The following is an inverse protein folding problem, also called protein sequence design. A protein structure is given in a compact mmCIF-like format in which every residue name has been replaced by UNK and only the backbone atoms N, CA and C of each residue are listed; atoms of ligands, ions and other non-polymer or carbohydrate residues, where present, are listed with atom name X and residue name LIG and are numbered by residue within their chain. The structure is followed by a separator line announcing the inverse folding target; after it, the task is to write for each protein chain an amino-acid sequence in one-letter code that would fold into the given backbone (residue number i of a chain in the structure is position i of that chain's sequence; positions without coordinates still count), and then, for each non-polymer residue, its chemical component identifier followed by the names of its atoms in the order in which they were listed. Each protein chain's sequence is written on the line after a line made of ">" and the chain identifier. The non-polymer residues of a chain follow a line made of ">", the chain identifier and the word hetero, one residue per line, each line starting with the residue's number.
data_IF_689917833206
#
_entry.id   IF_689917833206
#
_cell.length_a   1.000
_cell.length_b   1.000
_cell.length_c   1.000
_cell.angle_alpha   90.00
_cell.angle_beta   90.00
_cell.angle_gamma   90.00
#
_symmetry.space_group_name_H-M   'P 1'
#
loop_
_entity.id
_entity.type
_entity.pdbx_description
1 polymer ?
#
# COMPACT_ATOMS: atom_id res chain seq x y z
N UNK A 1 9.94 3.00 -29.84
CA UNK A 1 8.29 3.39 -29.44
C UNK A 1 7.98 2.74 -28.70
N UNK A 2 7.90 1.00 -28.20
CA UNK A 2 7.67 0.55 -27.22
C UNK A 2 7.90 0.90 -25.75
N UNK A 3 8.98 1.51 -25.53
CA UNK A 3 9.14 2.17 -24.43
C UNK A 3 9.45 3.77 -24.66
N UNK A 4 8.50 4.47 -25.61
CA UNK A 4 8.07 5.50 -25.59
C UNK A 4 6.25 5.72 -24.76
N UNK A 5 5.91 4.76 -25.20
CA UNK A 5 4.55 4.75 -24.75
C UNK A 5 4.60 4.11 -23.24
N UNK A 6 5.52 3.24 -23.35
CA UNK A 6 5.82 3.24 -21.67
C UNK A 6 6.14 4.40 -20.93
N UNK A 7 7.16 4.81 -21.10
CA UNK A 7 7.59 6.60 -20.84
C UNK A 7 6.34 7.65 -20.54
N UNK A 8 5.64 7.46 -21.43
CA UNK A 8 3.96 8.47 -21.36
C UNK A 8 2.78 7.89 -20.51
N UNK A 9 3.20 6.28 -19.97
CA UNK A 9 1.87 6.41 -19.28
C UNK A 9 2.77 6.71 -17.45
N UNK A 10 4.18 6.42 -17.60
CA UNK A 10 4.77 6.78 -16.26
C UNK A 10 4.21 8.51 -15.91
N UNK A 11 4.49 9.18 -16.83
CA UNK A 11 4.15 10.76 -16.74
C UNK A 11 2.78 11.24 -16.69
N UNK A 12 1.95 10.46 -17.21
CA UNK A 12 0.51 10.65 -17.06
C UNK A 12 0.24 11.26 -18.69
N UNK A 13 1.30 11.10 -19.99
CA UNK A 13 0.79 11.79 -20.93
C UNK A 13 -0.01 10.91 -22.17
N UNK A 14 -0.59 10.80 -21.51
CA UNK A 14 -1.68 9.79 -22.81
C UNK A 14 -3.02 9.96 -22.88
N UNK A 15 -3.76 10.24 -24.08
CA UNK A 15 -4.92 10.48 -24.15
C UNK A 15 -5.89 8.93 -23.67
N UNK A 16 -5.48 7.80 -23.46
CA UNK A 16 -5.90 6.80 -23.23
C UNK A 16 -5.17 5.74 -23.01
N UNK A 17 -5.10 5.61 -21.58
CA UNK A 17 -4.07 4.49 -20.78
C UNK A 17 -4.24 3.37 -21.06
N UNK A 18 -5.35 2.24 -21.87
CA UNK A 18 -5.87 1.21 -21.97
C UNK A 18 -4.72 0.96 -23.22
N UNK A 19 -5.20 2.09 -24.36
CA UNK A 19 -4.70 1.76 -25.88
C UNK A 19 -2.63 2.30 -25.51
N UNK A 20 -2.80 3.11 -25.28
CA UNK A 20 -1.41 3.48 -25.06
C UNK A 20 -0.48 2.15 -24.24
N UNK A 21 -0.83 1.71 -23.16
CA UNK A 21 -0.13 -0.02 -22.34
C UNK A 21 -0.22 -0.60 -23.12
N UNK A 22 -1.60 -0.90 -24.62
CA UNK A 22 -1.48 -2.43 -24.99
C UNK A 22 -0.65 -2.24 -26.34
N UNK A 23 -0.40 -0.74 -26.86
CA UNK A 23 0.98 -0.23 -28.18
C UNK A 23 2.28 -0.63 -27.37
N UNK A 24 2.31 -0.45 -26.27
CA UNK A 24 3.53 -0.14 -25.65
C UNK A 24 3.76 -1.71 -25.41
N UNK A 25 3.50 -2.99 -24.97
CA UNK A 25 3.48 -4.20 -24.68
C UNK A 25 3.86 -4.86 -26.24
N UNK A 26 2.83 -4.13 -26.86
CA UNK A 26 2.98 -4.93 -28.26
C UNK A 26 4.44 -4.54 -29.02
N UNK A 27 4.46 -3.33 -28.85
CA UNK A 27 5.94 -2.81 -29.62
C UNK A 27 7.14 -3.18 -28.82
N UNK A 28 7.11 -3.65 -27.35
CA UNK A 28 8.33 -4.14 -26.74
C UNK A 28 8.35 -5.99 -27.03
N UNK A 29 7.10 -6.45 -26.93
CA UNK A 29 7.32 -7.99 -27.94
C UNK A 29 7.61 -7.80 -29.31
N UNK A 30 7.24 -7.07 -30.10
CA UNK A 30 7.90 -7.20 -31.25
C UNK A 30 9.65 -6.89 -31.14
N UNK A 31 10.43 -6.03 -30.60
CA UNK A 31 11.00 -5.76 -30.57
C UNK A 31 12.22 -7.10 -30.11
N UNK A 32 11.49 -7.37 -28.81
CA UNK A 32 11.90 -8.70 -28.56
C UNK A 32 12.27 -9.80 -29.35
N UNK A 33 11.30 -10.30 -30.31
CA UNK A 33 11.07 -11.11 -31.47
C UNK A 33 12.35 -10.89 -32.28
N UNK A 34 12.27 -9.96 -32.49
CA UNK A 34 13.72 -9.46 -33.53
C UNK A 34 14.76 -9.54 -32.61
N UNK A 35 15.33 -8.78 -31.80
CA UNK A 35 16.51 -9.08 -31.14
C UNK A 35 16.98 -10.35 -31.10
N UNK A 36 16.10 -11.14 -30.79
CA UNK A 36 16.50 -12.56 -30.31
C UNK A 36 17.06 -13.08 -31.45
N UNK A 37 16.96 -12.97 -32.35
CA UNK A 37 17.45 -13.27 -33.48
C UNK A 37 18.33 -12.51 -34.33
N UNK A 38 19.28 -11.62 -34.03
CA UNK A 38 20.46 -10.62 -34.18
C UNK A 38 21.48 -10.81 -33.20
N UNK A 39 22.58 -10.69 -32.90
CA UNK A 39 23.79 -10.95 -32.18
C UNK A 39 23.65 -9.90 -30.80
N UNK A 40 23.76 -11.12 -29.71
CA UNK A 40 22.60 -10.49 -28.45
C UNK A 40 23.65 -9.13 -27.50
N UNK A 41 22.45 -8.34 -27.77
CA UNK A 41 23.56 -6.78 -27.53
C UNK A 41 22.69 -6.35 -25.69
N UNK A 42 22.94 -5.63 -24.74
CA UNK A 42 22.70 -4.99 -24.12
C UNK A 42 21.34 -3.92 -23.83
N UNK A 43 20.73 -3.72 -25.19
CA UNK A 43 19.67 -3.46 -25.35
C UNK A 43 17.94 -4.49 -25.33
N UNK A 44 18.81 -5.69 -25.19
CA UNK A 44 18.02 -6.62 -25.33
C UNK A 44 17.67 -6.93 -23.65
N UNK A 45 18.44 -6.61 -22.46
CA UNK A 45 18.33 -6.98 -21.45
C UNK A 45 17.29 -5.88 -21.07
N UNK A 46 16.90 -4.53 -21.33
CA UNK A 46 16.40 -3.01 -21.28
C UNK A 46 15.26 -3.25 -21.87
N UNK A 47 14.65 -3.96 -22.58
CA UNK A 47 13.78 -4.70 -23.40
C UNK A 47 13.02 -5.71 -22.10
N UNK A 48 13.40 -6.74 -22.04
CA UNK A 48 12.99 -7.66 -21.36
C UNK A 48 12.90 -7.17 -20.13
N UNK A 49 13.36 -6.08 -19.48
CA UNK A 49 12.90 -5.78 -18.15
C UNK A 49 11.79 -4.47 -18.09
N UNK A 50 11.61 -3.44 -19.36
CA UNK A 50 10.87 -2.44 -19.69
C UNK A 50 9.24 -3.69 -20.06
N UNK A 51 9.68 -4.74 -20.58
CA UNK A 51 8.48 -5.16 -20.91
C UNK A 51 7.88 -6.43 -19.63
N UNK A 52 8.66 -6.55 -18.71
CA UNK A 52 8.55 -7.36 -17.60
C UNK A 52 7.48 -6.32 -16.43
N UNK A 53 8.25 -4.91 -16.24
CA UNK A 53 7.69 -4.03 -15.29
C UNK A 53 5.92 -3.80 -16.27
N UNK A 54 5.62 -3.19 -17.87
CA UNK A 54 4.36 -3.31 -17.74
C UNK A 54 3.63 -4.87 -17.67
N UNK A 55 4.19 -5.77 -17.50
CA UNK A 55 3.52 -6.89 -16.98
C UNK A 55 3.21 -7.23 -15.75
N UNK A 56 4.44 -6.65 -14.84
CA UNK A 56 3.73 -6.46 -13.26
C UNK A 56 2.94 -5.69 -13.14
N UNK A 57 2.70 -4.11 -13.81
CA UNK A 57 1.64 -3.73 -13.65
C UNK A 57 0.39 -3.98 -14.47
N UNK A 58 0.06 -4.69 -14.61
CA UNK A 58 -0.98 -5.58 -15.47
C UNK A 58 -1.37 -6.92 -14.11
N UNK A 59 -0.30 -6.98 -13.47
CA UNK A 59 -0.76 -7.93 -12.56
C UNK A 59 -0.31 -9.27 -13.24
N UNK A 60 0.03 -9.44 -14.39
CA UNK A 60 0.53 -10.86 -15.03
C UNK A 60 2.50 -11.12 -14.69
N UNK A 61 1.92 -11.46 -13.36
CA UNK A 61 3.48 -11.72 -12.56
C UNK A 61 4.12 -13.05 -13.10
N UNK A 62 3.22 -13.65 -14.01
CA UNK A 62 4.21 -15.61 -14.24
C UNK A 62 4.67 -15.17 -15.35
N UNK A 63 4.18 -13.98 -16.19
CA UNK A 63 4.84 -13.18 -17.34
C UNK A 63 5.97 -12.75 -17.05
N UNK A 64 6.15 -11.49 -16.34
CA UNK A 64 7.19 -10.64 -15.81
C UNK A 64 8.49 -11.43 -15.52
N UNK A 65 8.45 -12.57 -14.47
CA UNK A 65 9.25 -13.19 -13.75
C UNK A 65 10.52 -13.97 -14.47
N UNK A 66 9.93 -14.63 -15.41
CA UNK A 66 11.14 -14.74 -16.36
C UNK A 66 11.83 -14.10 -17.29
N UNK A 67 10.92 -12.83 -18.18
CA UNK A 67 11.95 -11.49 -18.02
C UNK A 67 12.92 -11.31 -17.57
N UNK A 68 12.77 -11.03 -16.31
CA UNK A 68 13.61 -10.45 -15.28
C UNK A 68 14.78 -11.16 -14.92
N UNK A 69 14.58 -12.75 -14.73
CA UNK A 69 15.46 -13.79 -14.60
C UNK A 69 16.69 -13.78 -16.02
N UNK A 70 15.62 -13.41 -17.11
CA UNK A 70 16.82 -13.91 -18.27
C UNK A 70 17.31 -12.22 -18.64
N UNK A 71 16.54 -11.12 -18.17
CA UNK A 71 17.46 -9.96 -18.28
C UNK A 71 18.67 -9.71 -17.55
N UNK A 72 18.67 -10.50 -16.48
CA UNK A 72 20.18 -10.84 -15.48
C UNK A 72 20.74 -11.62 -15.87
N UNK A 73 20.76 -12.34 -16.09
CA UNK A 73 21.82 -13.72 -17.08
C UNK A 73 22.28 -12.95 -17.91
N UNK A 74 21.36 -12.68 -18.90
CA UNK A 74 21.91 -11.81 -20.32
C UNK A 74 23.64 -10.70 -19.96
N UNK A 75 23.00 -9.87 -18.99
CA UNK A 75 23.68 -8.86 -18.41
C UNK A 75 24.88 -9.57 -17.75
N UNK A 76 24.95 -10.54 -16.80
CA UNK A 76 26.43 -11.30 -15.97
C UNK A 76 27.12 -12.22 -17.21
N UNK A 77 26.39 -12.43 -18.32
CA UNK A 77 27.15 -13.15 -19.16
C UNK A 77 27.61 -12.06 -20.43
N UNK A 78 26.88 -11.10 -21.00
CA UNK A 78 27.64 -10.16 -21.75
C UNK A 78 28.97 -9.06 -21.33
N UNK A 79 28.58 -8.60 -19.97
CA UNK A 79 29.31 -7.41 -18.88
C UNK A 79 30.24 -8.21 -17.84
N UNK A 80 29.85 -9.49 -17.05
CA UNK A 80 30.23 -9.93 -16.26
C UNK A 80 29.67 -9.82 -15.30
N UNK A 81 30.05 -10.10 -14.12
CA UNK A 81 29.05 -10.45 -12.12
C UNK A 81 29.04 -9.37 -11.75
N UNK A 82 30.65 -8.19 -11.88
CA UNK A 82 30.84 -6.48 -11.39
C UNK A 82 30.53 -5.76 -12.31
N UNK A 83 29.22 -5.33 -12.71
CA UNK A 83 28.91 -4.44 -13.48
C UNK A 83 27.88 -3.62 -12.64
N UNK A 84 27.36 -2.44 -12.85
CA UNK A 84 26.37 -1.67 -12.84
C UNK A 84 25.50 -2.29 -13.19
N UNK A 85 25.40 -2.87 -14.27
CA UNK A 85 24.06 -3.17 -15.04
C UNK A 85 23.40 -4.45 -14.27
N UNK A 86 24.27 -4.92 -13.58
CA UNK A 86 24.00 -6.30 -13.06
C UNK A 86 23.20 -6.25 -11.87
N UNK A 87 23.72 -5.08 -10.75
CA UNK A 87 23.35 -3.99 -9.68
C UNK A 87 21.88 -3.98 -9.72
N UNK A 88 21.54 -3.28 -11.32
CA UNK A 88 20.38 -2.69 -11.57
C UNK A 88 19.46 -3.67 -11.63
N UNK A 89 19.35 -5.15 -12.30
CA UNK A 89 18.91 -6.13 -12.57
C UNK A 89 18.64 -6.47 -11.09
N UNK A 90 19.71 -6.71 -10.44
CA UNK A 90 19.27 -7.81 -9.20
C UNK A 90 18.41 -6.69 -8.50
N UNK A 91 18.70 -5.56 -8.19
CA UNK A 91 17.55 -4.30 -8.03
C UNK A 91 16.19 -4.74 -8.48
N UNK A 92 15.73 -4.56 -9.99
CA UNK A 92 14.21 -4.57 -10.50
C UNK A 92 13.87 -6.50 -10.34
N UNK A 93 14.50 -7.40 -10.19
CA UNK A 93 14.47 -8.06 -9.63
C UNK A 93 14.20 -8.32 -8.30
N UNK A 94 14.90 -7.98 -7.23
CA UNK A 94 14.22 -8.06 -6.00
C UNK A 94 12.93 -7.27 -5.87
N UNK A 95 12.66 -5.83 -6.30
CA UNK A 95 11.53 -5.07 -6.34
C UNK A 95 10.55 -6.06 -6.94
N UNK A 96 10.59 -6.41 -7.85
CA UNK A 96 9.43 -7.34 -8.32
C UNK A 96 9.17 -8.20 -7.14
N UNK A 97 10.11 -9.39 -6.54
CA UNK A 97 9.89 -10.10 -5.28
C UNK A 97 9.23 -9.56 -4.72
N UNK A 98 9.88 -8.65 -3.89
CA UNK A 98 9.07 -7.38 -2.88
C UNK A 98 7.18 -6.91 -3.20
N UNK A 99 7.36 -6.73 -4.53
CA UNK A 99 5.86 -6.11 -4.94
C UNK A 99 4.79 -7.73 -4.69
N UNK A 100 5.33 -8.59 -5.20
CA UNK A 100 4.36 -10.14 -5.03
C UNK A 100 4.41 -10.60 -3.40
N UNK A 101 5.34 -9.98 -2.86
CA UNK A 101 4.99 -10.16 -1.32
C UNK A 101 5.95 -11.20 -0.95
N UNK A 102 7.02 -12.02 -1.51
CA UNK A 102 8.21 -12.87 -1.57
C UNK A 102 9.14 -12.18 -1.09
N UNK A 103 9.08 -11.90 0.05
CA UNK A 103 10.37 -10.99 0.74
C UNK A 103 11.80 -11.33 0.76
N UNK A 104 11.35 -12.85 1.67
CA UNK A 104 12.32 -13.70 0.86
C UNK A 104 13.29 -14.21 -0.18
N UNK A 105 13.01 -14.30 -1.40
CA UNK A 105 13.27 -13.80 -2.39
C UNK A 105 14.14 -12.70 -2.84
N UNK A 106 13.46 -11.56 -2.47
CA UNK A 106 13.98 -9.94 -2.53
C UNK A 106 15.40 -10.05 -1.79
N UNK A 107 15.24 -10.60 -0.16
CA UNK A 107 16.33 -10.36 0.77
C UNK A 107 17.72 -10.15 0.11
N UNK A 108 17.75 -11.51 -0.28
CA UNK A 108 19.28 -11.88 -0.75
C UNK A 108 19.71 -11.13 -1.62
N UNK A 109 18.65 -10.51 -2.81
CA UNK A 109 19.34 -9.91 -4.17
C UNK A 109 18.70 -8.24 -3.76
N UNK A 110 18.84 -7.83 -2.86
CA UNK A 110 19.25 -6.21 -2.44
C UNK A 110 20.39 -6.72 -1.80
N UNK A 111 20.82 -7.42 -0.90
CA UNK A 111 21.61 -7.83 -0.65
C UNK A 111 23.30 -7.52 -1.34
N UNK A 112 23.00 -8.82 -2.39
CA UNK A 112 23.64 -9.06 -3.67
C UNK A 112 24.20 -7.45 -4.43
N UNK A 113 23.02 -7.02 -4.69
CA UNK A 113 23.11 -5.60 -5.60
C UNK A 113 23.96 -4.50 -4.46
N UNK A 114 23.44 -4.28 -3.07
CA UNK A 114 24.04 -3.44 -2.07
C UNK A 114 25.61 -3.78 -2.41
N UNK A 115 26.15 -4.97 -1.59
CA UNK A 115 27.57 -5.23 -1.68
C UNK A 115 28.16 -4.99 -3.29
N UNK A 116 27.59 -5.45 -4.13
CA UNK A 116 28.26 -4.96 -5.63
C UNK A 116 28.28 -3.52 -5.92
N UNK A 117 26.94 -2.72 -5.66
CA UNK A 117 27.03 -1.14 -5.84
C UNK A 117 28.46 -0.64 -4.81
N UNK A 118 28.61 -1.29 -3.41
CA UNK A 118 29.82 -0.94 -2.58
C UNK A 118 31.25 -0.86 -3.25
N UNK A 119 30.89 -2.36 -3.81
CA UNK A 119 32.66 -2.78 -4.38
C UNK A 119 32.91 -1.81 -5.37
N UNK A 120 31.74 -1.58 -6.56
CA UNK A 120 31.84 -0.48 -7.81
C UNK A 120 31.72 0.71 -7.32
N UNK A 121 31.14 1.62 -6.48
CA UNK A 121 31.00 2.80 -5.73
C UNK A 121 32.20 2.78 -4.88
N UNK A 122 32.55 2.70 -4.08
CA UNK A 122 32.61 2.13 -2.63
C UNK A 122 31.40 2.68 -1.25
N UNK A 123 31.62 2.62 -0.62
CA UNK A 123 30.85 2.80 0.87
C UNK A 123 30.19 4.06 0.94
N UNK A 124 30.60 5.26 0.11
CA UNK A 124 30.04 6.83 0.01
C UNK A 124 29.17 7.18 -1.14
N UNK A 125 28.26 6.63 -1.86
CA UNK A 125 27.65 6.63 -2.83
C UNK A 125 26.28 6.97 -2.88
N UNK A 126 25.45 8.03 -3.48
CA UNK A 126 23.80 8.17 -3.59
C UNK A 126 23.17 6.63 -3.92
N UNK A 127 24.05 5.69 -4.72
CA UNK A 127 23.35 4.71 -5.17
C UNK A 127 23.36 3.35 -3.68
N UNK A 128 24.41 3.41 -3.22
CA UNK A 128 24.55 2.69 -2.55
C UNK A 128 23.47 3.25 -1.05
N UNK A 129 23.61 4.70 -0.80
CA UNK A 129 21.91 4.75 -0.08
C UNK A 129 20.43 4.78 -0.45
N UNK A 130 20.69 4.39 -1.89
CA UNK A 130 19.11 4.59 -2.40
C UNK A 130 19.14 2.66 -2.33
N UNK A 131 19.95 2.02 -2.15
CA UNK A 131 20.24 0.62 -1.74
C UNK A 131 19.56 -0.01 -0.48
N UNK A 132 20.60 0.89 0.31
CA UNK A 132 19.96 1.09 1.63
C UNK A 132 18.68 1.26 1.84
N UNK A 133 17.84 2.13 1.11
CA UNK A 133 16.65 2.58 1.83
C UNK A 133 15.44 1.41 1.12
N UNK A 134 16.12 0.77 -0.29
CA UNK A 134 15.16 -0.53 -0.91
C UNK A 134 15.33 -1.71 0.18
N UNK A 135 16.45 -2.18 1.01
CA UNK A 135 16.26 -3.17 2.27
C UNK A 135 15.92 -2.63 3.03
N UNK A 136 15.92 -1.53 3.36
CA UNK A 136 15.06 -0.93 4.86
C UNK A 136 13.26 -1.14 4.18
N UNK A 137 12.84 -0.53 3.55
CA UNK A 137 11.69 -0.96 3.01
C UNK A 137 11.43 -2.09 2.76
N UNK A 138 12.25 -3.27 2.46
CA UNK A 138 11.70 -4.77 2.57
C UNK A 138 11.67 -4.71 3.78
N UNK A 139 12.60 -4.49 4.74
CA UNK A 139 12.97 -5.05 6.46
C UNK A 139 11.33 -4.20 7.02
N UNK A 140 10.69 -2.64 6.48
CA UNK A 140 9.49 -2.32 7.44
C UNK A 140 8.47 -2.99 6.82
N UNK A 141 8.14 -3.68 5.35
CA UNK A 141 6.86 -4.84 5.37
C UNK A 141 6.99 -5.95 6.09
N UNK A 142 8.30 -6.35 6.54
CA UNK A 142 8.72 -7.53 6.75
C UNK A 142 8.43 -7.36 8.92
N UNK A 143 7.91 -6.59 8.84
CA UNK A 143 7.63 -5.78 10.61
C UNK A 143 8.97 -5.39 11.30
N UNK A 144 10.29 -5.63 10.46
CA UNK A 144 11.53 -5.71 11.21
C UNK A 144 11.95 -4.74 11.18
N UNK A 145 11.38 -3.28 12.13
CA UNK A 145 11.27 -2.74 12.20
C UNK A 145 12.81 -1.87 12.54
N UNK A 146 13.78 -2.46 14.02
CA UNK A 146 14.84 -2.47 14.13
C UNK A 146 16.17 -2.47 13.65
N UNK A 147 15.97 -3.34 12.15
CA UNK A 147 17.03 -3.50 10.93
C UNK A 147 17.07 -2.50 9.78
N UNK A 148 15.49 -1.75 10.10
CA UNK A 148 15.51 -1.04 8.60
C UNK A 148 15.94 0.38 9.25
N UNK A 149 15.61 0.53 10.71
CA UNK A 149 16.26 2.15 11.16
C UNK A 149 17.53 2.23 10.95
N UNK A 150 18.29 1.82 10.99
CA UNK A 150 19.76 1.82 11.31
C UNK A 150 20.08 2.25 9.59
N UNK A 151 19.77 1.40 8.79
CA UNK A 151 19.40 1.33 7.15
C UNK A 151 19.43 2.61 6.75
N UNK A 152 18.16 3.09 6.81
CA UNK A 152 17.50 4.49 6.44
C UNK A 152 18.64 5.73 7.32
N UNK A 153 18.76 5.99 8.63
CA UNK A 153 19.69 7.00 9.07
C UNK A 153 20.95 6.87 8.48
N UNK A 154 21.46 5.31 7.66
CA UNK A 154 23.07 5.33 7.19
C UNK A 154 22.52 6.49 6.19
N UNK A 155 21.55 5.93 4.95
CA UNK A 155 20.96 6.82 4.06
C UNK A 155 21.42 8.17 3.80
N UNK A 156 20.79 8.21 5.14
CA UNK A 156 20.24 9.99 5.12
C UNK A 156 21.41 10.53 5.32
N UNK A 157 22.29 10.20 6.22
CA UNK A 157 23.79 10.90 7.09
C UNK A 157 24.33 10.73 5.80
N UNK A 158 24.95 9.36 4.91
CA UNK A 158 25.30 9.63 3.44
C UNK A 158 24.87 11.05 2.30
N UNK A 159 23.06 10.90 2.17
CA UNK A 159 23.35 11.89 1.02
C UNK A 159 23.02 13.24 1.91
N UNK A 160 22.95 13.63 3.26
CA UNK A 160 23.28 14.61 4.08
C UNK A 160 24.59 15.29 3.99
N UNK A 161 25.55 14.47 3.99
CA UNK A 161 27.53 14.16 3.72
C UNK A 161 26.99 14.55 2.33
N UNK A 162 27.01 14.28 1.29
CA UNK A 162 27.47 13.75 -0.02
C UNK A 162 27.11 15.29 -0.75
N UNK A 163 25.41 15.57 -0.13
CA UNK A 163 24.41 16.19 -1.30
C UNK A 163 24.17 18.18 -0.54
N UNK A 164 24.50 17.93 0.77
CA UNK A 164 24.54 18.84 1.68
C UNK A 164 22.71 18.51 1.87
N UNK A 165 22.76 19.37 3.42
CA UNK A 165 21.16 19.29 4.24
C UNK A 165 19.90 19.64 3.39
N UNK A 166 20.13 20.75 2.45
CA UNK A 166 19.11 21.68 1.79
C UNK A 166 19.33 20.64 0.04
N UNK A 167 18.58 19.32 0.31
CA UNK A 167 18.33 18.58 -1.46
C UNK A 167 17.27 17.82 -1.35
N UNK A 168 16.29 17.52 -2.38
CA UNK A 168 15.48 16.71 -2.81
C UNK A 168 15.44 15.20 -2.18
N UNK A 169 16.85 14.61 -2.55
CA UNK A 169 17.05 13.13 -1.66
C UNK A 169 17.13 13.34 -0.06
N UNK A 170 17.56 14.62 0.64
CA UNK A 170 17.91 14.14 1.62
C UNK A 170 16.01 14.57 2.50
N UNK A 171 15.29 15.55 1.64
CA UNK A 171 13.98 15.34 2.01
C UNK A 171 13.06 13.89 1.76
N UNK A 172 13.75 13.95 0.68
CA UNK A 172 13.23 12.03 0.24
C UNK A 172 13.28 10.99 1.56
N UNK A 173 14.67 11.06 1.87
CA UNK A 173 14.90 10.21 2.81
C UNK A 173 14.40 10.47 4.21
N UNK A 174 14.21 11.82 5.01
CA UNK A 174 13.35 12.29 5.74
C UNK A 174 12.14 11.43 5.66
N UNK A 175 11.40 11.43 4.95
CA UNK A 175 9.91 11.36 4.45
C UNK A 175 10.09 9.62 4.78
N UNK A 176 11.08 8.66 4.27
CA UNK A 176 11.18 7.59 4.41
C UNK A 176 11.56 7.04 5.84
N UNK A 177 12.57 7.77 6.44
CA UNK A 177 12.46 7.37 7.91
C UNK A 177 11.21 7.59 9.16
N UNK A 178 10.34 9.07 8.38
CA UNK A 178 9.30 9.01 9.00
C UNK A 178 8.04 8.42 8.98
N UNK A 179 7.95 7.93 7.45
CA UNK A 179 7.01 6.51 7.51
C UNK A 179 7.52 5.19 8.31
N UNK A 180 8.10 4.97 8.48
CA UNK A 180 9.25 3.59 9.51
C UNK A 180 8.42 3.93 10.77
N UNK A 181 8.80 5.04 11.12
CA UNK A 181 8.29 5.67 12.67
C UNK A 181 6.65 5.22 12.77
N UNK A 182 6.10 6.19 11.61
CA UNK A 182 4.25 5.58 11.33
C UNK A 182 4.29 4.79 11.36
N UNK A 183 4.88 3.25 11.04
CA UNK A 183 4.30 2.51 11.05
C UNK A 183 5.07 1.81 12.81
N UNK A 184 5.19 2.15 13.57
CA UNK A 184 5.92 1.90 14.67
C UNK A 184 5.05 2.64 15.52
N UNK A 185 3.37 3.37 15.10
CA UNK A 185 2.81 4.15 16.10
C UNK A 185 4.19 5.56 16.78
N UNK A 186 5.02 5.87 16.21
CA UNK A 186 6.30 6.67 16.58
C UNK A 186 5.68 7.98 15.89
N UNK A 187 4.40 8.30 16.09
CA UNK A 187 3.82 9.87 15.15
C UNK A 187 4.68 11.18 15.91
N UNK A 188 4.95 11.21 16.97
CA UNK A 188 5.61 12.24 17.41
C UNK A 188 7.20 12.71 17.12
N UNK A 189 7.68 11.46 16.72
CA UNK A 189 9.13 11.24 16.55
C UNK A 189 9.12 11.03 14.68
N UNK A 190 8.05 11.03 14.34
CA UNK A 190 8.17 11.26 12.47
C UNK A 190 7.73 12.59 12.42
N UNK A 191 7.08 13.22 12.65
CA UNK A 191 6.31 14.78 12.78
C UNK A 191 7.34 15.94 12.34
N UNK A 192 8.78 15.95 13.17
CA UNK A 192 9.46 17.17 12.65
C UNK A 192 10.15 16.67 11.73
N UNK A 193 10.66 14.89 11.50
CA UNK A 193 11.19 14.60 10.11
C UNK A 193 10.20 14.65 8.85
N UNK A 194 9.19 15.11 8.70
CA UNK A 194 8.39 15.96 7.78
C UNK A 194 8.04 16.94 7.12
N UNK A 195 8.28 17.69 8.84
CA UNK A 195 8.24 19.09 8.75
C UNK A 195 9.44 19.52 8.04
N UNK A 196 10.26 18.72 8.49
CA UNK A 196 11.78 19.40 7.84
C UNK A 196 11.72 19.15 6.38
N UNK A 197 11.50 17.59 6.28
CA UNK A 197 11.39 17.12 4.28
C UNK A 197 10.19 18.38 3.50
N UNK A 198 9.13 18.76 4.40
CA UNK A 198 8.58 20.01 3.92
C UNK A 198 8.86 21.32 3.78
N UNK A 199 9.76 21.75 4.65
CA UNK A 199 10.43 22.71 4.46
C UNK A 199 11.55 22.59 3.38
N UNK A 200 12.49 21.87 3.31
CA UNK A 200 13.07 21.82 2.33
C UNK A 200 12.34 21.57 0.95
N UNK A 201 11.76 20.67 0.24
CA UNK A 201 10.82 20.70 -0.93
C UNK A 201 10.21 21.87 -1.08
N UNK A 202 9.88 22.75 -0.14
CA UNK A 202 9.27 24.00 -0.45
C UNK A 202 10.41 25.42 -0.78
N UNK A 203 11.46 25.13 -0.15
CA UNK A 203 12.31 25.84 -0.53
C UNK A 203 12.78 25.74 -1.66
N UNK A 204 13.00 24.20 -2.17
CA UNK A 204 14.00 23.94 -3.32
C UNK A 204 13.19 24.04 -4.38
N UNK A 205 11.96 23.46 -4.18
CA UNK A 205 11.11 22.93 -5.62
C UNK A 205 10.03 24.19 -5.64
N UNK A 206 9.33 24.87 -5.03
CA UNK A 206 8.57 25.77 -4.65
C UNK A 206 6.85 24.81 -4.23
N UNK A 207 6.02 25.56 -4.17
CA UNK A 207 4.98 25.68 -3.35
C UNK A 207 4.46 24.35 -4.13
N UNK A 208 4.57 24.58 -5.45
CA UNK A 208 3.55 23.17 -6.67
C UNK A 208 3.95 22.34 -7.21
N UNK A 209 5.39 21.95 -6.39
CA UNK A 209 6.13 20.38 -5.98
C UNK A 209 5.44 19.67 -5.71
N UNK A 210 5.49 18.31 -6.85
CA UNK A 210 4.64 16.92 -6.40
C UNK A 210 5.56 16.10 -4.59
N UNK A 211 6.60 16.55 -4.38
CA UNK A 211 7.17 16.41 -3.38
C UNK A 211 6.27 17.30 -2.22
N UNK A 212 6.19 18.46 -2.43
CA UNK A 212 5.29 19.06 -1.18
C UNK A 212 3.77 18.24 -0.92
N UNK A 213 3.62 18.17 -2.18
CA UNK A 213 2.15 17.28 -1.80
C UNK A 213 2.24 16.04 -1.29
N UNK A 214 3.26 15.11 -1.84
CA UNK A 214 3.69 14.40 -0.84
C UNK A 214 4.27 14.26 0.96
N UNK A 215 4.87 15.73 0.83
CA UNK A 215 5.07 15.62 2.41
C UNK A 215 3.76 16.45 3.12
N UNK A 216 3.19 17.32 2.53
CA UNK A 216 1.76 17.89 3.28
C UNK A 216 1.09 15.75 3.28
N UNK A 217 0.80 15.23 2.67
CA UNK A 217 -0.18 13.76 2.72
C UNK A 217 0.36 13.08 3.88
N UNK A 218 1.47 12.85 4.37
CA UNK A 218 2.18 12.35 4.94
C UNK A 218 2.08 12.57 6.44
N UNK A 219 2.14 14.30 6.62
CA UNK A 219 1.94 15.37 7.52
C UNK A 219 0.88 14.90 8.12
N UNK A 220 -0.43 15.09 7.10
CA UNK A 220 -2.13 14.74 7.20
C UNK A 220 -2.25 13.64 7.76
N UNK A 221 -1.92 12.31 7.44
CA UNK A 221 -1.66 11.28 8.07
C UNK A 221 -0.73 11.15 10.01
N UNK A 222 0.25 11.95 10.11
CA UNK A 222 0.71 12.12 11.47
C UNK A 222 -0.29 12.45 12.25
N UNK A 223 -0.60 13.95 11.64
CA UNK A 223 -1.94 14.64 12.25
C UNK A 223 -3.34 14.01 12.69
N UNK A 224 -3.41 12.77 11.82
CA UNK A 224 -5.30 12.37 12.31
C UNK A 224 -4.31 11.09 13.52
N UNK A 225 -3.57 10.69 13.16
CA UNK A 225 -3.22 9.70 14.45
C UNK A 225 -3.10 9.85 15.70
N UNK A 226 -2.74 11.02 15.43
CA UNK A 226 -2.37 12.28 16.90
C UNK A 226 -4.05 13.10 17.48
N UNK A 227 -5.22 12.42 16.59
CA UNK A 227 -6.07 13.24 16.97
C UNK A 227 -6.55 15.17 16.21
N UNK A 228 -5.34 15.38 15.63
CA UNK A 228 -5.98 16.95 15.19
C UNK A 228 -6.02 16.93 13.79
N UNK A 229 -7.66 16.74 13.49
CA UNK A 229 -8.12 16.38 12.24
C UNK A 229 -8.02 17.40 11.93
N UNK A 230 -7.94 18.74 12.41
CA UNK A 230 -8.13 20.00 11.96
C UNK A 230 -7.21 20.53 10.89
N UNK A 231 -5.52 20.13 11.49
CA UNK A 231 -4.59 20.56 10.81
C UNK A 231 -4.36 19.26 9.43
N UNK A 232 -5.09 18.05 10.10
CA UNK A 232 -4.69 16.60 9.20
C UNK A 232 -5.91 17.29 7.25
N UNK A 233 -6.98 17.97 7.71
CA UNK A 233 -7.50 18.69 6.38
C UNK A 233 -7.08 19.44 5.85
N UNK A 234 -6.19 20.58 6.59
CA UNK A 234 -5.52 22.06 5.91
C UNK A 234 -4.75 21.22 5.33
N UNK A 235 -3.68 20.57 5.58
CA UNK A 235 -2.54 19.63 4.75
C UNK A 235 -3.03 18.98 3.81
N UNK A 236 -3.97 18.05 3.83
CA UNK A 236 -4.69 17.28 2.82
C UNK A 236 -4.98 18.50 1.77
N UNK A 237 -6.05 19.38 2.28
CA UNK A 237 -6.54 20.33 1.06
C UNK A 237 -5.83 21.46 0.14
N UNK A 238 -4.58 21.58 1.30
CA UNK A 238 -3.25 22.34 0.50
C UNK A 238 -2.51 20.96 -0.62
N UNK A 239 -2.26 19.88 -0.29
CA UNK A 239 -1.84 18.80 -1.10
C UNK A 239 -2.99 18.35 -2.17
N UNK A 240 -4.13 18.92 -2.18
CA UNK A 240 -5.21 18.58 -3.35
C UNK A 240 -5.58 19.46 -3.87
N UNK A 241 -4.71 20.81 -3.70
CA UNK A 241 -4.57 22.36 -4.37
C UNK A 241 -3.53 22.40 -6.09
N UNK A 242 -2.25 21.87 -4.81
CA UNK A 242 -1.07 21.38 -5.13
C UNK A 242 -1.50 20.28 -6.51
N UNK A 243 -1.46 18.73 -6.55
CA UNK A 243 -1.98 18.20 -7.37
C UNK A 243 -3.04 18.79 -8.38
N UNK A 244 -3.98 19.25 -8.19
CA UNK A 244 -4.81 19.97 -9.38
C UNK A 244 -4.29 20.70 -10.27
N UNK A 245 -3.30 21.50 -9.65
CA UNK A 245 -2.60 22.42 -10.25
C UNK A 245 -1.29 22.39 -11.40
N UNK A 246 -0.89 20.97 -10.92
CA UNK A 246 0.39 20.29 -11.59
C UNK A 246 -0.77 19.58 -12.78
N UNK A 247 -1.93 19.24 -12.75
CA UNK A 247 -2.81 18.02 -13.42
C UNK A 247 -2.50 16.59 -12.84
N UNK A 248 -2.19 16.29 -11.70
CA UNK A 248 -1.53 15.16 -11.18
C UNK A 248 -2.82 14.81 -10.73
N UNK A 249 -3.91 13.73 -11.48
CA UNK A 249 -4.88 12.77 -10.93
C UNK A 249 -4.78 12.20 -10.06
N UNK A 250 -3.90 10.92 -9.92
CA UNK A 250 -3.32 10.00 -8.99
C UNK A 250 -3.47 10.58 -7.54
N UNK A 251 -2.30 11.99 -7.48
CA UNK A 251 -2.59 12.36 -6.38
C UNK A 251 -3.45 12.87 -5.90
N UNK A 252 -4.61 13.85 -7.04
CA UNK A 252 -5.75 14.54 -6.55
C UNK A 252 -6.68 13.27 -5.79
N UNK A 253 -6.54 12.20 -6.26
CA UNK A 253 -7.47 10.64 -5.81
C UNK A 253 -7.13 10.42 -4.48
N UNK A 254 -5.61 10.42 -4.04
CA UNK A 254 -5.28 10.11 -3.42
C UNK A 254 -5.89 11.15 -1.75
N UNK A 255 -5.54 12.21 -2.08
CA UNK A 255 -5.76 13.61 -0.90
C UNK A 255 -7.02 13.58 -0.98
N UNK A 256 -7.88 13.11 -1.79
CA UNK A 256 -9.42 13.08 -1.73
C UNK A 256 -9.98 11.95 -0.51
N UNK A 257 -9.51 10.65 -0.94
CA UNK A 257 -9.91 9.60 -0.24
C UNK A 257 -9.46 9.99 1.51
N UNK A 258 -8.10 10.60 1.63
CA UNK A 258 -7.84 10.33 2.59
C UNK A 258 -8.26 11.33 3.23
N UNK A 259 -9.03 12.72 2.54
CA UNK A 259 -10.23 13.79 3.12
C UNK A 259 -11.19 12.69 3.92
N UNK A 260 -11.56 11.70 2.98
CA UNK A 260 -13.10 11.15 3.26
C UNK A 260 -13.00 10.40 4.51
N UNK A 261 -11.67 9.48 4.78
CA UNK A 261 -11.55 9.08 6.27
C UNK A 261 -11.25 10.18 7.27
N UNK A 262 -10.91 11.40 7.01
CA UNK A 262 -10.83 12.55 8.07
C UNK A 262 -11.78 12.64 8.49
N UNK A 263 -12.59 12.88 7.42
CA UNK A 263 -13.86 13.74 7.62
C UNK A 263 -14.98 12.30 8.25
N UNK A 264 -14.66 11.55 7.97
CA UNK A 264 -15.86 10.08 8.42
C UNK A 264 -15.39 9.70 10.27
N UNK A 265 -14.15 10.04 10.33
CA UNK A 265 -13.25 9.97 11.51
C UNK A 265 -14.19 11.08 12.60
N UNK A 266 -14.15 12.32 12.04
CA UNK A 266 -15.24 13.53 12.46
C UNK A 266 -16.81 13.12 12.60
N UNK A 267 -16.91 12.06 12.69
CA UNK A 267 -18.37 11.65 11.92
C UNK A 267 -19.25 12.94 10.99
N UNK A 268 -18.32 13.65 10.17
CA UNK A 268 -19.01 14.00 8.94
C UNK A 268 -18.81 13.64 7.87
N UNK A 269 -20.32 12.96 7.64
CA UNK A 269 -20.31 11.70 6.83
C UNK A 269 -20.50 11.59 5.64
N UNK A 270 -21.29 13.19 5.44
CA UNK A 270 -21.65 13.86 4.34
C UNK A 270 -20.27 14.26 3.13
N UNK A 271 -19.35 14.74 4.15
CA UNK A 271 -18.48 15.57 3.32
C UNK A 271 -17.52 14.24 3.32
N UNK A 272 -17.35 13.28 4.01
CA UNK A 272 -16.67 12.02 3.60
C UNK A 272 -17.39 11.47 2.43
N UNK A 273 -18.51 10.77 2.08
CA UNK A 273 -19.11 10.53 0.99
C UNK A 273 -18.86 11.47 -0.20
N UNK A 274 -18.85 12.97 -0.27
CA UNK A 274 -18.43 13.65 -1.19
C UNK A 274 -16.93 13.51 -1.59
N UNK A 275 -16.11 13.44 -0.64
CA UNK A 275 -15.04 13.19 -0.80
C UNK A 275 -14.53 11.74 -1.89
N UNK A 276 -14.92 10.96 -0.92
CA UNK A 276 -14.99 9.36 -1.88
C UNK A 276 -15.46 9.35 -2.85
N UNK A 277 -16.71 9.99 -3.07
CA UNK A 277 -17.44 10.15 -4.91
C UNK A 277 -16.65 10.46 -5.64
N UNK A 278 -15.55 11.19 -5.43
CA UNK A 278 -14.81 12.51 -5.86
C UNK A 278 -13.56 11.49 -6.78
N UNK A 279 -13.09 10.71 -5.41
CA UNK A 279 -12.01 9.76 -5.21
C UNK A 279 -12.16 9.05 -6.24
N UNK A 280 -13.19 8.13 -6.28
CA UNK A 280 -14.02 7.30 -7.15
C UNK A 280 -13.77 7.65 -8.19
N UNK A 281 -15.03 9.19 -8.79
CA UNK A 281 -14.28 8.98 -10.06
C UNK A 281 -12.82 9.54 -10.81
N UNK A 282 -12.48 9.66 -10.32
CA UNK A 282 -11.13 9.96 -10.72
C UNK A 282 -10.13 8.32 -10.98
N UNK A 283 -10.46 7.50 -9.76
CA UNK A 283 -9.76 6.29 -9.45
C UNK A 283 -10.48 5.67 -11.15
N UNK A 284 -11.56 5.73 -11.73
CA UNK A 284 -12.26 5.06 -12.74
C UNK A 284 -11.75 5.46 -13.96
N UNK A 285 -11.83 7.53 -14.41
CA UNK A 285 -10.97 7.85 -15.32
C UNK A 285 -9.64 7.59 -15.46
N UNK A 286 -8.75 7.16 -14.60
CA UNK A 286 -7.24 6.78 -14.64
C UNK A 286 -7.03 5.56 -14.64
N UNK A 287 -8.19 4.76 -14.89
CA UNK A 287 -8.14 3.36 -14.65
C UNK A 287 -7.22 2.41 -13.55
N UNK A 288 -7.08 3.37 -12.03
CA UNK A 288 -6.60 2.53 -11.17
C UNK A 288 -8.43 1.78 -10.30
N UNK A 289 -7.87 0.30 -10.55
CA UNK A 289 -8.85 -0.19 -9.99
C UNK A 289 -8.77 -0.80 -9.16
N UNK A 290 -7.25 -0.82 -7.84
CA UNK A 290 -7.10 -0.70 -6.44
C UNK A 290 -7.90 0.07 -6.00
N UNK A 291 -7.41 1.56 -6.64
CA UNK A 291 -8.01 3.00 -5.86
C UNK A 291 -9.86 2.70 -5.63
N UNK A 292 -10.45 2.42 -7.18
CA UNK A 292 -11.59 2.18 -7.19
C UNK A 292 -11.82 1.25 -6.12
N UNK A 293 -11.72 0.23 -5.75
CA UNK A 293 -12.18 -0.61 -5.02
C UNK A 293 -11.86 0.22 -3.48
N UNK A 294 -10.77 0.26 -2.97
CA UNK A 294 -11.01 1.67 -1.68
C UNK A 294 -11.44 2.57 -1.99
N UNK A 295 -12.07 3.46 -2.88
CA UNK A 295 -13.10 4.26 -2.68
C UNK A 295 -14.20 3.79 -2.49
N UNK A 296 -15.05 2.37 -3.13
CA UNK A 296 -15.96 2.09 -3.01
C UNK A 296 -15.97 1.41 -1.56
N UNK A 297 -15.07 0.97 -1.03
CA UNK A 297 -14.95 0.24 0.65
C UNK A 297 -15.76 1.51 1.35
N UNK A 298 -14.64 2.29 1.45
CA UNK A 298 -14.53 3.76 2.56
C UNK A 298 -16.16 4.28 1.83
N UNK A 299 -16.52 3.97 1.10
CA UNK A 299 -18.39 5.02 0.91
C UNK A 299 -19.19 3.62 1.82
N UNK A 300 -18.61 2.35 1.17
CA UNK A 300 -19.92 1.57 2.45
C UNK A 300 -19.23 2.13 3.67
N UNK A 301 -18.29 1.82 4.38
CA UNK A 301 -18.27 2.62 5.79
C UNK A 301 -19.04 3.83 5.86
N UNK A 302 -18.53 5.01 5.28
CA UNK A 302 -19.39 6.49 5.53
C UNK A 302 -21.18 5.76 5.29
N UNK A 303 -21.87 5.24 4.64
CA UNK A 303 -22.84 4.79 4.68
C UNK A 303 -23.60 4.20 5.57
N UNK A 304 -22.66 2.88 5.85
CA UNK A 304 -22.88 2.03 7.22
C UNK A 304 -22.43 3.31 8.56
N UNK A 305 -22.11 4.31 8.89
CA UNK A 305 -21.81 4.83 9.64
C UNK A 305 -23.02 6.02 9.55
N UNK A 306 -23.40 6.44 8.79
CA UNK A 306 -25.22 7.20 8.58
C UNK A 306 -26.72 6.38 8.57
N UNK A 307 -26.18 5.04 8.91
CA UNK A 307 -27.39 4.33 8.93
C UNK A 307 -27.71 3.59 7.95
N UNK A 308 -27.03 4.18 6.14
CA UNK A 308 -27.88 3.47 5.34
C UNK A 308 -27.56 2.34 5.07
N UNK A 309 -28.15 1.52 5.89
CA UNK A 309 -26.97 0.07 5.67
C UNK A 309 -27.26 -1.20 3.92
N UNK A 310 -28.19 -0.57 3.26
CA UNK A 310 -29.15 -1.41 2.22
C UNK A 310 -27.43 -0.55 1.44
N UNK A 311 -27.60 0.97 1.22
CA UNK A 311 -26.55 1.57 0.16
C UNK A 311 -24.95 0.76 0.94
N UNK A 312 -24.78 0.82 2.13
CA UNK A 312 -23.93 -0.06 2.13
C UNK A 312 -23.28 -1.13 1.76
N UNK A 313 -24.10 -2.04 2.07
CA UNK A 313 -23.96 -3.74 0.83
C UNK A 313 -23.50 -3.39 -0.21
N UNK A 314 -24.73 -2.46 -0.93
CA UNK A 314 -24.36 -2.17 -2.42
C UNK A 314 -22.65 -1.55 -2.95
N UNK A 315 -22.35 -0.74 -2.11
CA UNK A 315 -20.98 -0.82 -2.16
C UNK A 315 -19.67 -1.51 -1.84
N UNK A 316 -19.96 -2.64 -0.78
CA UNK A 316 -19.60 -3.21 -0.24
C UNK A 316 -19.07 -4.68 -1.41
N UNK A 317 -20.72 -4.62 -1.74
CA UNK A 317 -20.54 -5.73 -2.76
C UNK A 317 -19.66 -5.11 -4.49
N UNK A 318 -19.99 -4.17 -4.64
CA UNK A 318 -19.08 -4.00 -6.04
C UNK A 318 -17.58 -3.85 -5.16
N UNK A 319 -17.03 -3.38 -3.91
CA UNK A 319 -15.83 -3.33 -3.65
C UNK A 319 -15.36 -4.79 -3.90
N UNK A 320 -15.72 -6.32 -3.38
CA UNK A 320 -15.65 -7.09 -3.30
C UNK A 320 -15.44 -7.93 -4.60
N UNK A 321 -15.96 -7.43 -5.24
CA UNK A 321 -15.73 -7.91 -6.92
C UNK A 321 -14.74 -7.26 -7.44
N UNK A 322 -14.39 -6.36 -7.09
CA UNK A 322 -12.80 -5.75 -7.28
C UNK A 322 -11.98 -6.37 -7.10
N UNK A 323 -11.45 -6.52 -5.73
CA UNK A 323 -10.90 -7.01 -4.62
C UNK A 323 -10.24 -8.81 -5.38
N UNK A 324 -11.97 -9.63 -5.57
CA UNK A 324 -11.53 -10.70 -6.55
C UNK A 324 -10.87 -10.53 -7.91
N UNK A 325 -11.47 -9.35 -8.69
CA UNK A 325 -10.72 -9.35 -9.66
C UNK A 325 -9.46 -8.99 -9.55
N UNK A 326 -8.56 -8.11 -9.32
CA UNK A 326 -7.38 -7.85 -9.07
C UNK A 326 -6.88 -8.73 -7.77
N UNK A 327 -7.40 -9.85 -7.48
CA UNK A 327 -6.59 -10.89 -6.38
C UNK A 327 -5.78 -10.38 -5.30
N UNK A 328 -6.70 -9.22 -4.51
CA UNK A 328 -6.35 -8.51 -3.55
C UNK A 328 -7.42 -9.46 -2.44
N UNK A 329 -6.68 -10.74 -1.66
CA UNK A 329 -7.17 -11.82 -0.46
C UNK A 329 -7.54 -10.43 0.58
N UNK A 330 -6.30 -9.84 1.25
CA UNK A 330 -6.62 -8.63 2.18
C UNK A 330 -7.92 -7.44 1.95
N UNK A 331 -8.37 -7.00 1.16
CA UNK A 331 -9.61 -6.58 0.76
C UNK A 331 -10.96 -7.24 0.27
N UNK A 332 -10.70 -8.27 0.26
CA UNK A 332 -11.89 -9.60 -0.57
C UNK A 332 -12.16 -9.38 1.59
N UNK A 333 -11.16 -10.30 2.22
CA UNK A 333 -11.13 -10.90 3.66
C UNK A 333 -11.91 -9.34 4.51
N UNK A 334 -11.53 -8.12 4.53
CA UNK A 334 -11.98 -7.37 5.39
C UNK A 334 -13.46 -6.83 4.66
N UNK A 335 -13.51 -6.91 3.28
CA UNK A 335 -15.16 -6.35 2.58
C UNK A 335 -16.06 -7.59 3.11
N UNK A 336 -15.78 -8.53 3.20
CA UNK A 336 -16.69 -9.70 3.85
C UNK A 336 -16.89 -9.52 5.43
N UNK A 337 -15.96 -9.30 5.70
CA UNK A 337 -16.24 -8.83 7.39
C UNK A 337 -17.26 -8.02 7.64
N UNK A 338 -16.87 -6.73 6.67
CA UNK A 338 -17.85 -5.17 7.14
C UNK A 338 -19.07 -5.85 6.50
N UNK A 339 -19.42 -6.52 5.55
CA UNK A 339 -20.47 -7.06 4.58
C UNK A 339 -20.86 -7.34 6.18
N UNK A 340 -20.47 -9.09 6.66
CA UNK A 340 -21.03 -9.52 8.01
C UNK A 340 -21.81 -8.49 8.90
N UNK A 341 -20.64 -7.82 9.03
CA UNK A 341 -21.23 -6.64 9.92
C UNK A 341 -22.58 -5.69 9.71
N UNK A 342 -22.68 -5.39 8.81
CA UNK A 342 -23.92 -4.48 8.56
C UNK A 342 -25.20 -5.28 8.29
N UNK A 343 -24.66 -6.72 7.78
CA UNK A 343 -26.02 -7.85 7.65
C UNK A 343 -26.80 -7.90 9.25
N UNK A 344 -25.43 -8.16 10.10
CA UNK A 344 -26.60 -8.29 11.28
C UNK A 344 -26.79 -7.11 11.89
N UNK A 345 -26.56 -5.64 11.61
CA UNK A 345 -27.62 -4.41 11.60
C UNK A 345 -28.44 -4.40 11.17
N UNK A 346 -28.57 -5.17 9.89
CA UNK A 346 -30.29 -5.29 9.60
C UNK A 346 -30.76 -6.83 9.61
N UNK A 347 -30.20 -7.40 11.01
CA UNK A 347 -30.94 -8.66 11.19
C UNK A 347 -30.87 -9.95 10.74
N UNK A 348 -29.97 -9.83 9.01
CA UNK A 348 -29.86 -10.68 8.23
C UNK A 348 -28.89 -11.87 8.45
N UNK A 349 -29.36 -12.88 10.31
CA UNK A 349 -27.97 -13.55 9.98
C UNK A 349 -27.24 -14.67 9.17
N UNK A 350 -28.33 -15.57 8.54
CA UNK A 350 -28.25 -16.52 8.11
C UNK A 350 -26.61 -15.91 6.99
N UNK A 351 -27.02 -14.90 6.17
CA UNK A 351 -26.14 -14.21 5.41
C UNK A 351 -24.85 -13.24 5.77
N UNK A 352 -25.26 -12.77 7.07
CA UNK A 352 -23.84 -12.30 7.98
C UNK A 352 -23.13 -13.47 8.19
N UNK A 353 -23.67 -14.42 8.69
CA UNK A 353 -22.74 -15.99 8.81
C UNK A 353 -22.00 -16.38 7.76
N UNK A 354 -22.58 -16.63 6.66
CA UNK A 354 -21.73 -17.00 5.44
C UNK A 354 -20.47 -15.87 4.82
N UNK A 355 -20.82 -14.21 5.61
CA UNK A 355 -19.72 -13.62 4.80
C UNK A 355 -18.76 -14.01 6.53
N UNK A 356 -18.91 -13.72 7.45
CA UNK A 356 -18.47 -13.82 8.74
C UNK A 356 -17.77 -15.00 8.65
N UNK A 357 -17.76 -15.93 8.02
CA UNK A 357 -17.03 -17.14 7.82
C UNK A 357 -16.06 -17.47 6.52
N UNK A 358 -16.82 -16.86 5.87
CA UNK A 358 -15.55 -16.84 4.51
C UNK A 358 -14.73 -15.66 4.73
N UNK A 359 -14.93 -14.75 5.34
CA UNK A 359 -13.87 -13.09 5.64
C UNK A 359 -12.88 -14.37 7.07
N UNK A 360 -13.62 -15.17 8.01
CA UNK A 360 -12.63 -15.95 8.68
C UNK A 360 -11.70 -17.35 7.81
N UNK A 361 -11.99 -17.81 6.86
CA UNK A 361 -11.21 -18.97 6.22
C UNK A 361 -10.12 -17.73 5.45
N UNK A 362 -10.58 -16.55 4.84
CA UNK A 362 -9.51 -15.79 4.23
C UNK A 362 -8.59 -15.37 5.27
N UNK A 363 -9.05 -14.62 6.90
CA UNK A 363 -7.66 -13.91 7.60
C UNK A 363 -6.37 -14.98 7.41
N UNK A 364 -7.36 -15.94 7.93
CA UNK A 364 -6.30 -17.56 8.33
C UNK A 364 -5.53 -18.26 6.99
N UNK A 365 -6.01 -18.25 5.68
CA UNK A 365 -4.92 -18.62 4.91
C UNK A 365 -3.93 -17.26 4.58
N UNK A 366 -4.20 -15.76 4.68
CA UNK A 366 -3.26 -14.95 4.65
C UNK A 366 -2.94 -14.22 5.89
N UNK A 367 -2.55 -14.83 7.21
CA UNK A 367 -2.33 -15.21 8.42
C UNK A 367 -2.22 -13.80 9.44
N UNK A 368 -3.30 -12.53 8.68
CA UNK A 368 -3.46 -11.89 9.16
C UNK A 368 -4.39 -11.82 10.71
N UNK A 369 -3.78 -11.67 11.54
CA UNK A 369 -4.40 -12.24 12.97
C UNK A 369 -5.23 -11.05 13.40
N UNK A 370 -5.09 -9.65 13.27
CA UNK A 370 -5.81 -8.55 13.46
C UNK A 370 -7.32 -8.85 12.34
N UNK A 371 -7.24 -8.76 11.71
CA UNK A 371 -7.87 -8.99 10.64
C UNK A 371 -9.54 -10.79 11.67
N UNK A 372 -8.42 -11.59 11.95
CA UNK A 372 -9.00 -13.09 12.06
C UNK A 372 -9.97 -12.15 13.57
N UNK A 373 -9.24 -11.71 14.75
CA UNK A 373 -9.48 -11.03 16.15
C UNK A 373 -11.02 -10.49 15.46
N UNK A 374 -11.00 -9.53 14.38
CA UNK A 374 -12.22 -8.82 14.52
C UNK A 374 -13.19 -9.98 13.94
N UNK A 375 -13.05 -10.78 13.07
CA UNK A 375 -13.94 -11.62 12.42
C UNK A 375 -14.22 -12.50 13.92
N UNK A 376 -13.35 -12.99 14.36
CA UNK A 376 -13.80 -13.32 15.51
C UNK A 376 -14.88 -13.10 16.37
N UNK A 377 -14.41 -11.80 16.88
CA UNK A 377 -15.74 -10.90 17.76
C UNK A 377 -16.99 -10.54 17.39
N UNK A 378 -17.00 -10.44 15.72
CA UNK A 378 -18.31 -10.41 15.26
C UNK A 378 -18.90 -11.23 15.01
N UNK A 379 -18.11 -12.38 14.42
CA UNK A 379 -18.93 -13.86 14.92
C UNK A 379 -19.43 -14.40 16.61
N UNK A 380 -18.82 -13.54 17.45
CA UNK A 380 -19.26 -14.13 18.78
C UNK A 380 -20.66 -13.30 19.04
N UNK A 381 -20.63 -11.89 18.37
CA UNK A 381 -21.92 -11.07 18.60
C UNK A 381 -23.01 -11.43 17.90
N UNK A 382 -22.33 -12.32 16.43
CA UNK A 382 -23.41 -13.02 15.50
C UNK A 382 -24.11 -13.97 16.46
N UNK A 383 -23.44 -15.01 17.16
CA UNK A 383 -23.98 -16.13 18.25
C UNK A 383 -24.61 -15.94 19.05
N UNK A 384 -24.41 -14.75 19.98
CA UNK A 384 -25.09 -14.21 21.46
C UNK A 384 -26.44 -13.99 20.69
N UNK A 385 -26.79 -13.05 19.25
CA UNK A 385 -28.17 -12.92 19.35
C UNK A 385 -28.71 -14.21 18.62
N UNK A 386 -28.39 -15.21 18.47
CA UNK A 386 -28.53 -16.51 17.91
C UNK A 386 -29.14 -17.06 19.15
N UNK A 387 -28.52 -16.64 20.60
CA UNK A 387 -28.78 -17.29 21.33
C UNK A 387 -27.61 -18.17 22.07
N UNK A 388 -27.27 -18.80 20.85
CA UNK A 388 -25.86 -19.62 21.00
C UNK A 388 -24.38 -19.30 21.86
N UNK A 389 -24.83 -19.18 23.11
CA UNK A 389 -23.60 -18.51 24.29
C UNK A 389 -22.69 -19.37 24.25
N UNK A 390 -22.68 -20.88 24.11
CA UNK A 390 -21.36 -21.79 24.31
C UNK A 390 -20.63 -21.43 22.93
N UNK A 391 -20.86 -21.44 22.10
CA UNK A 391 -20.08 -21.19 20.50
C UNK A 391 -19.81 -19.46 20.67
N UNK A 392 -20.34 -18.69 20.90
CA UNK A 392 -20.31 -17.21 21.33
C UNK A 392 -19.05 -17.03 22.19
N UNK A 393 -19.22 -17.61 23.28
CA UNK A 393 -17.97 -17.42 23.86
C UNK A 393 -16.55 -18.19 23.51
N UNK A 394 -16.62 -18.92 22.96
CA UNK A 394 -15.84 -20.17 22.08
C UNK A 394 -14.71 -19.12 21.59
N UNK A 395 -15.53 -18.08 20.02
CA UNK A 395 -15.25 -16.44 19.04
C UNK A 395 -14.95 -16.20 19.86
N UNK A 396 -15.33 -15.23 21.08
CA UNK A 396 -15.10 -14.49 22.15
C UNK A 396 -13.59 -14.94 23.10
N UNK A 397 -13.19 -15.64 23.37
CA UNK A 397 -11.85 -16.05 24.10
C UNK A 397 -10.70 -16.16 23.26
N UNK A 398 -11.08 -16.74 22.00
CA UNK A 398 -10.18 -17.09 20.80
C UNK A 398 -9.79 -15.33 20.29
N UNK A 399 -10.78 -14.40 19.81
CA UNK A 399 -10.39 -13.16 19.72
C UNK A 399 -9.96 -12.01 20.86
N UNK A 400 -10.24 -12.56 21.83
CA UNK A 400 -9.60 -11.96 23.02
C UNK A 400 -8.24 -12.55 23.29
N UNK A 401 -7.76 -13.59 23.02
CA UNK A 401 -6.30 -14.52 23.18
C UNK A 401 -5.68 -13.20 22.10
N UNK A 402 -6.20 -13.45 20.91
CA UNK A 402 -5.12 -12.80 20.01
C UNK A 402 -4.76 -11.63 19.99
N UNK A 403 -6.15 -10.61 20.33
CA UNK A 403 -6.26 -9.56 20.27
C UNK A 403 -5.44 -8.84 21.84
N UNK A 404 -5.01 -10.06 22.95
CA UNK A 404 -4.44 -9.83 23.96
C UNK A 404 -2.67 -9.87 23.46
N UNK A 405 -2.15 -11.05 22.83
CA UNK A 405 -1.41 -11.53 21.87
C UNK A 405 -0.49 -9.75 21.31
N UNK A 406 -1.27 -9.90 20.50
CA UNK A 406 -0.93 -8.20 19.88
C UNK A 406 -1.14 -6.66 20.34
N UNK A 407 -1.60 -6.75 21.44
CA UNK A 407 -1.64 -5.92 22.48
C UNK A 407 -2.89 -4.11 21.98
N UNK A 408 -3.69 -5.31 20.97
CA UNK A 408 -4.90 -4.15 20.53
C UNK A 408 -5.59 -3.84 21.02
N UNK A 409 -6.61 -2.24 21.33
CA UNK A 409 -8.18 -2.10 21.65
C UNK A 409 -9.17 -3.03 21.57
N UNK A 410 -9.05 -3.86 20.63
CA UNK A 410 -10.23 -4.93 20.92
C UNK A 410 -9.92 -5.72 21.93
N UNK A 411 -8.97 -6.21 23.04
CA UNK A 411 -9.07 -6.99 23.42
C UNK A 411 -9.96 -6.50 24.84
N UNK A 412 -10.16 -5.31 25.10
CA UNK A 412 -11.32 -4.85 25.70
C UNK A 412 -12.05 -5.11 25.49
N UNK A 413 -12.87 -4.63 24.20
CA UNK A 413 -14.29 -4.76 23.75
C UNK A 413 -14.67 -6.64 23.83
N UNK A 414 -13.38 -7.36 23.48
CA UNK A 414 -13.66 -8.83 24.08
C UNK A 414 -13.95 -9.06 25.14
N UNK A 415 -13.08 -8.72 25.84
CA UNK A 415 -13.27 -8.74 27.84
C UNK A 415 -14.73 -8.32 27.93
N UNK A 416 -15.20 -7.07 27.67
CA UNK A 416 -16.48 -6.68 28.46
C UNK A 416 -17.49 -7.96 27.33
N UNK A 417 -17.35 -8.49 26.36
CA UNK A 417 -18.47 -9.49 25.79
C UNK A 417 -18.57 -10.55 25.95
N UNK A 418 -17.36 -10.91 27.07
CA UNK A 418 -17.16 -12.13 27.52
C UNK A 418 -17.83 -12.15 29.00
N UNK A 419 -17.99 -10.86 29.17
CA UNK A 419 -18.37 -10.88 30.49
C UNK A 419 -20.10 -10.67 30.68
N UNK A 420 -19.99 -10.20 29.81
CA UNK A 420 -21.61 -10.01 29.55
C UNK A 420 -22.41 -11.47 28.92
N UNK A 421 -21.39 -12.01 28.02
CA UNK A 421 -21.59 -13.52 27.93
C UNK A 421 -22.04 -14.27 29.12
N UNK A 422 -21.04 -14.58 29.58
CA UNK A 422 -21.02 -15.05 31.00
C UNK A 422 -22.01 -15.09 31.66
N UNK A 423 -22.59 -13.83 32.04
CA UNK A 423 -23.86 -13.44 33.34
C UNK A 423 -25.19 -13.73 32.01
N UNK A 424 -25.08 -13.62 30.55
CA UNK A 424 -26.20 -14.23 30.40
C UNK A 424 -26.61 -15.77 30.05
N UNK A 425 -25.29 -16.27 30.57
CA UNK A 425 -25.48 -17.53 30.76
C UNK A 425 -25.94 -18.21 32.05
N UNK A 426 -25.34 -17.24 33.22
CA UNK A 426 -25.55 -18.09 34.89
C UNK A 426 -27.05 -17.28 35.21
N UNK A 427 -27.78 -16.60 34.10
CA UNK A 427 -29.30 -16.25 34.26
C UNK A 427 -30.20 -16.80 33.13
N UNK A 428 -29.62 -17.80 32.78
CA UNK A 428 -30.52 -18.96 32.07
C UNK A 428 -30.68 -20.68 33.25
#
# INVERSE_FOLDING_TARGET
>A
MGREYARRLESGQFADYKTERSLAVKYLQEALALQRNSDIDVNLANNLNDLANLYHDMGLYSEAQPLLLEALELRKRLLGAEHPDVAASLNSLAAFYYDVGNYAKAEPLYLEALELGKLLLGDNHPDVASSLNKLAKLYKAQGRYAEAEPLLLQGLEMRKRLLGSENPDVASSLNELAELYQAQGRYAEAKPLVEEALEISLLLLGDRHPNVAESLNNLAGIYYFLGDYHSAIECLSQGLAVARDVGDRSREARHLGNLGVVYNSLGKYHDAIESHNKYLKIAREIGDRQGEGHALGNLGTAYKSLGHYQKAIDYYRQHLAIAREIGDLSGEGSTLSSLGETLLKLEQYPEAMDKLQAALEISREIGILDLDAEVLNKLAKLHQQLGELDRALEHCNEALDIATELGIPLAEECQDLKEELLSQKEGR
#
